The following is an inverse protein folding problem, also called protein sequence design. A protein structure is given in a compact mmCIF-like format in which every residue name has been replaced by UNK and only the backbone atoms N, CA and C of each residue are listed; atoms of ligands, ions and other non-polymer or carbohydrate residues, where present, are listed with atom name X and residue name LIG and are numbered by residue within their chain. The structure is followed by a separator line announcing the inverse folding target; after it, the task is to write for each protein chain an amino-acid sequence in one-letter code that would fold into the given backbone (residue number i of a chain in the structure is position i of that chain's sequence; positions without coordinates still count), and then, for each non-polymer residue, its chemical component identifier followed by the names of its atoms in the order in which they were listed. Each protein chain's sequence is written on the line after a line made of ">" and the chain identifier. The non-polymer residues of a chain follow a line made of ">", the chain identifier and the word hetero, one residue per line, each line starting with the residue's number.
data_IF_443201674078
#
_entry.id   IF_443201674078
#
_cell.length_a   1.000
_cell.length_b   1.000
_cell.length_c   1.000
_cell.angle_alpha   90.00
_cell.angle_beta   90.00
_cell.angle_gamma   90.00
#
_symmetry.space_group_name_H-M   'P 1'
#
loop_
_entity.id
_entity.type
_entity.pdbx_description
1 polymer ?
#
# COMPACT_ATOMS: atom_id res chain seq x y z
N UNK A 1 -67.11 -2.68 -22.54
CA UNK A 1 -66.15 -1.85 -22.72
C UNK A 1 -65.34 -1.09 -21.76
N UNK A 2 -65.31 -0.94 -20.36
CA UNK A 2 -64.81 -0.56 -19.42
C UNK A 2 -63.55 -1.30 -19.39
N UNK A 3 -62.78 -2.53 -19.41
CA UNK A 3 -61.33 -3.26 -19.04
C UNK A 3 -60.74 -3.41 -19.66
N UNK A 4 -59.96 -2.63 -20.90
CA UNK A 4 -58.61 -2.18 -21.41
C UNK A 4 -58.24 -1.13 -21.53
N UNK A 5 -58.69 -0.08 -21.01
CA UNK A 5 -58.18 1.20 -20.79
C UNK A 5 -57.61 1.46 -19.38
N UNK A 6 -57.89 0.71 -18.36
CA UNK A 6 -57.24 0.85 -17.46
C UNK A 6 -55.68 0.04 -17.33
N UNK A 7 -55.32 -1.17 -18.09
CA UNK A 7 -54.26 -1.63 -18.18
C UNK A 7 -53.57 -0.96 -18.90
N UNK A 8 -53.77 -0.13 -19.74
CA UNK A 8 -52.98 0.48 -20.59
C UNK A 8 -52.43 1.40 -20.16
N UNK A 9 -53.36 2.43 -18.77
CA UNK A 9 -52.44 3.42 -18.28
C UNK A 9 -52.12 3.11 -17.00
N UNK A 10 -51.77 1.84 -16.23
CA UNK A 10 -51.53 0.99 -15.56
C UNK A 10 -49.47 0.87 -15.71
N UNK A 11 -49.95 0.49 -17.45
CA UNK A 11 -48.38 -0.04 -17.80
C UNK A 11 -47.67 1.39 -17.97
N UNK A 12 -48.12 2.35 -18.94
CA UNK A 12 -47.83 3.52 -18.81
C UNK A 12 -47.07 4.11 -18.18
N UNK A 13 -47.89 4.35 -16.59
CA UNK A 13 -47.55 4.84 -14.79
C UNK A 13 -46.43 4.48 -14.38
N UNK A 14 -46.32 2.63 -14.18
CA UNK A 14 -44.80 1.87 -14.16
C UNK A 14 -44.09 1.90 -15.19
N UNK A 15 -44.07 2.35 -16.50
CA UNK A 15 -42.88 2.70 -17.31
C UNK A 15 -42.30 4.01 -17.07
N UNK A 16 -42.83 4.93 -16.81
CA UNK A 16 -42.75 6.23 -16.34
C UNK A 16 -41.68 6.24 -14.98
N UNK A 17 -42.17 5.54 -14.17
CA UNK A 17 -41.43 4.86 -12.68
C UNK A 17 -40.05 4.81 -12.59
N UNK A 18 -40.12 3.63 -13.44
CA UNK A 18 -38.75 3.02 -13.79
C UNK A 18 -37.80 3.68 -14.39
N UNK A 19 -37.91 4.29 -15.35
CA UNK A 19 -37.35 5.48 -16.32
C UNK A 19 -36.93 6.27 -15.38
N UNK A 20 -37.48 7.23 -14.65
CA UNK A 20 -36.98 7.90 -13.78
C UNK A 20 -35.92 7.85 -13.21
N UNK A 21 -36.17 6.81 -12.26
CA UNK A 21 -34.76 6.17 -11.62
C UNK A 21 -33.96 5.72 -12.19
N UNK A 22 -34.01 5.28 -13.16
CA UNK A 22 -32.85 5.06 -14.40
C UNK A 22 -32.26 6.38 -14.85
N UNK A 23 -32.83 7.28 -15.38
CA UNK A 23 -32.25 8.33 -15.72
C UNK A 23 -31.47 9.40 -14.71
N UNK A 24 -31.81 8.88 -13.24
CA UNK A 24 -31.50 9.72 -12.22
C UNK A 24 -30.29 9.07 -11.93
N UNK A 25 -29.86 7.22 -11.49
CA UNK A 25 -28.77 6.62 -11.94
C UNK A 25 -27.79 7.07 -12.74
N UNK A 26 -28.26 7.31 -14.15
CA UNK A 26 -27.60 7.01 -15.40
C UNK A 26 -27.27 8.48 -15.20
N UNK A 27 -27.26 9.59 -14.75
CA UNK A 27 -27.17 10.83 -14.63
C UNK A 27 -26.20 11.44 -13.28
N UNK A 28 -26.48 10.72 -12.34
CA UNK A 28 -25.05 10.30 -11.33
C UNK A 28 -23.92 9.98 -11.97
N UNK A 29 -23.87 8.40 -12.29
CA UNK A 29 -22.97 7.89 -12.71
C UNK A 29 -22.50 8.77 -13.90
N UNK A 30 -23.16 8.97 -14.90
CA UNK A 30 -22.34 10.34 -15.97
C UNK A 30 -21.98 11.76 -15.71
N UNK A 31 -22.04 12.15 -14.63
CA UNK A 31 -21.61 13.29 -13.52
C UNK A 31 -20.44 12.82 -13.08
N UNK A 32 -20.45 11.39 -12.09
CA UNK A 32 -19.15 11.02 -11.83
C UNK A 32 -17.95 10.92 -12.96
N UNK A 33 -18.43 10.54 -13.66
CA UNK A 33 -17.72 10.17 -15.04
C UNK A 33 -17.06 11.06 -15.77
N UNK A 34 -17.75 12.58 -15.30
CA UNK A 34 -17.11 13.47 -16.30
C UNK A 34 -16.55 14.55 -14.92
N UNK A 35 -16.67 14.04 -14.02
CA UNK A 35 -15.81 14.93 -12.65
C UNK A 35 -14.24 13.80 -12.98
N UNK A 36 -14.46 12.73 -12.87
CA UNK A 36 -13.32 12.11 -12.63
C UNK A 36 -12.52 12.67 -14.22
N UNK A 37 -12.84 12.31 -14.85
CA UNK A 37 -12.21 12.66 -16.43
C UNK A 37 -11.95 13.91 -16.37
N UNK A 38 -12.30 15.34 -15.59
CA UNK A 38 -11.99 16.62 -15.49
C UNK A 38 -11.09 16.36 -13.80
N UNK A 39 -11.46 15.96 -13.43
CA UNK A 39 -10.55 16.34 -11.85
C UNK A 39 -9.15 15.97 -11.49
N UNK A 40 -8.33 15.05 -12.84
CA UNK A 40 -6.76 14.86 -13.13
C UNK A 40 -6.49 13.44 -14.27
N UNK A 41 -6.62 14.58 -14.78
CA UNK A 41 -5.52 13.26 -16.36
C UNK A 41 -4.50 14.22 -16.06
N UNK A 42 -3.41 13.90 -14.96
CA UNK A 42 -2.61 14.77 -14.90
C UNK A 42 -1.18 14.20 -15.83
N UNK A 43 -0.61 14.27 -17.13
CA UNK A 43 0.23 13.41 -17.02
C UNK A 43 1.38 13.67 -16.00
N UNK A 44 1.72 12.69 -15.74
CA UNK A 44 3.55 12.36 -14.77
C UNK A 44 4.04 11.85 -15.68
N UNK A 45 4.99 12.28 -15.41
CA UNK A 45 6.61 11.92 -15.71
C UNK A 45 7.50 10.76 -15.06
N UNK A 46 7.87 10.01 -15.96
CA UNK A 46 8.49 8.44 -14.99
C UNK A 46 9.85 8.96 -14.74
N UNK A 47 10.50 9.48 -13.91
CA UNK A 47 11.88 9.71 -13.35
C UNK A 47 12.25 7.86 -13.63
N UNK A 48 12.31 7.21 -12.96
CA UNK A 48 12.17 5.82 -13.42
C UNK A 48 11.88 4.96 -12.78
N UNK A 49 12.56 3.14 -12.95
CA UNK A 49 11.92 2.25 -13.39
C UNK A 49 12.48 1.09 -13.11
N UNK A 50 12.17 0.47 -11.78
CA UNK A 50 13.18 -1.05 -11.55
C UNK A 50 11.93 -1.84 -11.88
N UNK A 51 12.12 -2.91 -12.26
CA UNK A 51 11.84 -4.23 -12.35
C UNK A 51 12.34 -5.26 -11.76
N UNK A 52 11.74 -6.42 -10.18
CA UNK A 52 12.56 -7.23 -10.10
C UNK A 52 11.46 -8.61 -10.26
N UNK A 53 12.20 -9.63 -11.15
CA UNK A 53 11.44 -10.28 -11.95
C UNK A 53 10.97 -11.03 -10.90
N UNK A 54 11.97 -11.46 -9.89
CA UNK A 54 11.98 -12.87 -8.56
C UNK A 54 10.98 -12.39 -8.00
N UNK A 55 11.23 -11.25 -7.45
CA UNK A 55 9.93 -10.37 -6.10
C UNK A 55 8.38 -10.68 -6.75
N UNK A 56 8.73 -10.01 -7.95
CA UNK A 56 7.32 -10.10 -9.34
C UNK A 56 6.78 -8.68 -8.87
N UNK A 57 7.68 -7.87 -8.88
CA UNK A 57 7.52 -6.00 -7.91
C UNK A 57 8.18 -4.96 -9.31
N UNK A 58 7.55 -4.31 -9.83
CA UNK A 58 7.97 -2.94 -11.04
C UNK A 58 7.61 -1.93 -9.78
N UNK A 59 8.91 -1.34 -9.55
CA UNK A 59 8.99 -0.12 -9.02
C UNK A 59 9.20 1.25 -9.49
N UNK A 60 7.98 2.24 -9.35
CA UNK A 60 7.68 3.32 -10.56
C UNK A 60 8.27 4.34 -9.71
N UNK A 61 9.14 4.89 -9.92
CA UNK A 61 9.35 6.49 -9.65
C UNK A 61 8.76 7.67 -10.88
N UNK A 62 8.42 8.29 -10.35
CA UNK A 62 7.60 9.31 -10.55
C UNK A 62 7.49 10.89 -10.17
N UNK A 63 8.02 11.69 -10.89
CA UNK A 63 7.93 13.27 -11.13
C UNK A 63 7.00 13.58 -9.83
N UNK A 64 6.83 14.51 -8.64
CA UNK A 64 6.69 14.88 -7.93
C UNK A 64 5.98 15.94 -8.15
N UNK A 65 6.43 16.84 -8.50
CA UNK A 65 5.85 18.21 -8.53
C UNK A 65 5.13 19.06 -7.90
N UNK A 66 4.05 19.30 -7.97
CA UNK A 66 3.27 19.96 -6.73
C UNK A 66 2.09 19.15 -5.66
N UNK A 67 2.37 17.40 -6.64
CA UNK A 67 1.75 16.67 -5.25
C UNK A 67 1.63 16.63 -4.35
N UNK A 68 0.65 17.17 -3.48
CA UNK A 68 0.99 16.84 -2.05
C UNK A 68 -0.15 15.98 -1.05
N UNK A 69 0.25 15.10 -0.18
CA UNK A 69 -0.15 13.81 0.54
C UNK A 69 0.42 13.78 1.90
N UNK A 70 -0.14 13.09 2.43
CA UNK A 70 -0.03 12.11 3.59
C UNK A 70 0.04 11.04 3.52
N UNK A 71 1.73 9.98 4.35
CA UNK A 71 1.92 9.20 4.54
C UNK A 71 0.87 7.89 4.87
N UNK A 72 1.37 7.07 4.20
CA UNK A 72 -0.31 5.77 4.21
C UNK A 72 -1.00 6.29 2.94
N UNK A 73 -1.19 7.35 2.25
CA UNK A 73 -2.08 7.25 0.93
C UNK A 73 -1.96 6.72 -0.20
N UNK A 74 -2.98 6.55 -0.96
CA UNK A 74 -2.99 5.92 -2.21
C UNK A 74 -3.26 6.96 -3.32
N UNK A 75 -2.75 6.41 -4.99
CA UNK A 75 -3.23 7.12 -5.91
C UNK A 75 -3.83 6.13 -6.71
N UNK A 76 -4.54 6.57 -8.09
CA UNK A 76 -5.08 5.85 -8.97
C UNK A 76 -3.98 6.31 -10.07
N UNK A 77 -3.47 5.07 -10.47
CA UNK A 77 -2.82 5.06 -12.04
C UNK A 77 -3.67 4.62 -12.87
N UNK A 78 -3.50 5.34 -14.39
CA UNK A 78 -3.99 4.68 -15.33
C UNK A 78 -2.85 5.16 -16.64
N UNK A 79 -2.40 3.86 -17.16
CA UNK A 79 -1.60 3.48 -18.31
C UNK A 79 -1.93 3.49 -19.65
N UNK A 80 -2.41 4.38 -20.89
CA UNK A 80 -2.75 4.05 -21.33
C UNK A 80 -2.56 3.38 -22.35
N UNK A 81 -1.40 3.02 -22.80
CA UNK A 81 -1.05 2.01 -23.62
C UNK A 81 -1.29 0.42 -23.71
N UNK A 82 -1.86 0.15 -22.09
CA UNK A 82 -2.30 -0.91 -21.48
C UNK A 82 -3.73 -0.40 -21.72
N UNK A 83 -4.34 0.30 -20.94
CA UNK A 83 -6.05 0.91 -20.86
C UNK A 83 -5.94 2.36 -20.83
N UNK A 84 -6.87 2.84 -21.91
CA UNK A 84 -7.19 4.38 -21.40
C UNK A 84 -8.53 4.51 -20.35
N UNK A 85 -9.03 3.35 -19.90
CA UNK A 85 -10.41 3.86 -19.23
C UNK A 85 -10.11 2.77 -18.02
N UNK A 86 -9.00 1.88 -17.37
CA UNK A 86 -9.13 1.40 -16.22
C UNK A 86 -8.08 2.43 -15.46
N UNK A 87 -8.51 2.47 -14.29
CA UNK A 87 -7.34 2.86 -13.36
C UNK A 87 -7.49 2.13 -11.99
N UNK A 88 -6.37 2.07 -11.18
CA UNK A 88 -5.94 1.00 -10.53
C UNK A 88 -5.24 1.83 -8.87
N UNK A 89 -5.63 1.57 -8.19
CA UNK A 89 -5.26 2.10 -7.14
C UNK A 89 -4.00 1.83 -6.67
N UNK A 90 -3.05 2.45 -5.93
CA UNK A 90 -1.87 2.29 -5.81
C UNK A 90 -1.07 3.22 -4.49
N UNK A 91 -0.51 2.41 -3.49
CA UNK A 91 -0.18 2.65 -1.87
C UNK A 91 1.02 3.94 -2.52
N UNK A 92 1.35 5.18 -2.09
CA UNK A 92 2.48 5.83 -1.94
C UNK A 92 3.06 5.44 -0.74
N UNK A 93 4.22 4.83 -1.99
CA UNK A 93 5.31 4.16 -0.88
C UNK A 93 6.61 5.22 -0.28
N UNK A 94 6.75 6.14 -1.16
CA UNK A 94 7.33 6.79 -0.58
C UNK A 94 6.89 7.75 0.62
N UNK A 95 7.54 8.90 1.71
CA UNK A 95 7.13 9.28 2.38
C UNK A 95 6.78 10.62 1.69
N UNK A 96 5.79 11.59 2.32
CA UNK A 96 5.24 13.19 1.72
C UNK A 96 7.00 13.80 1.42
N UNK A 97 7.68 13.97 2.68
CA UNK A 97 8.85 14.56 2.30
C UNK A 97 9.75 14.39 0.71
N UNK A 98 9.55 13.01 0.56
CA UNK A 98 10.61 12.87 -0.94
C UNK A 98 10.39 13.95 -1.60
N UNK A 99 11.51 13.41 -2.71
CA UNK A 99 11.51 14.66 -4.10
C UNK A 99 10.18 13.92 -5.31
N UNK A 100 10.45 12.70 -5.00
CA UNK A 100 9.66 11.84 -5.98
C UNK A 100 8.75 11.08 -5.15
N UNK A 101 7.38 10.66 -5.92
CA UNK A 101 6.60 9.39 -5.75
C UNK A 101 6.74 7.82 -6.04
N UNK A 102 7.33 6.95 -5.13
CA UNK A 102 7.22 5.64 -5.56
C UNK A 102 6.31 4.90 -5.52
N UNK A 103 5.51 3.86 -6.30
CA UNK A 103 5.28 3.23 -6.49
C UNK A 103 5.29 1.39 -6.24
N UNK A 104 5.33 0.85 -5.59
CA UNK A 104 5.30 -0.59 -5.92
C UNK A 104 4.57 -1.54 -5.55
N UNK A 105 4.34 -1.77 -7.65
CA UNK A 105 3.10 -2.67 -7.68
C UNK A 105 3.96 -4.12 -8.10
N UNK A 106 2.65 -5.15 -7.23
CA UNK A 106 2.90 -6.24 -7.61
C UNK A 106 2.07 -6.82 -8.31
N UNK A 107 2.80 -7.93 -9.27
CA UNK A 107 2.69 -8.49 -10.44
C UNK A 107 1.47 -9.69 -9.82
N UNK A 108 0.14 -9.69 -10.48
CA UNK A 108 -0.66 -10.17 -9.64
C UNK A 108 -1.13 -11.69 -10.77
N UNK A 109 -0.28 -12.17 -11.75
CA UNK A 109 -0.41 -12.96 -12.80
C UNK A 109 -1.00 -12.47 -13.68
N UNK A 110 -0.52 -13.72 -15.02
CA UNK A 110 -1.31 -13.47 -16.31
C UNK A 110 -2.07 -12.95 -16.59
N UNK A 111 -2.69 -12.25 -17.62
CA UNK A 111 -3.43 -11.36 -17.82
C UNK A 111 -4.12 -10.24 -17.24
N UNK A 112 -3.31 -9.96 -16.23
CA UNK A 112 -3.45 -8.55 -15.41
C UNK A 112 -3.34 -7.46 -15.56
N UNK A 113 -3.44 -6.15 -15.44
CA UNK A 113 -3.22 -4.80 -15.27
C UNK A 113 -1.96 -4.89 -14.67
N UNK A 114 -1.56 -5.48 -13.82
CA UNK A 114 0.10 -5.13 -13.34
C UNK A 114 0.92 -6.17 -14.37
N UNK A 115 0.32 -7.45 -14.39
CA UNK A 115 1.78 -8.02 -15.16
C UNK A 115 1.81 -7.58 -16.81
N UNK A 116 0.93 -6.77 -17.51
CA UNK A 116 0.78 -5.93 -18.20
C UNK A 116 1.99 -4.98 -18.09
N UNK A 117 1.67 -4.01 -17.58
CA UNK A 117 2.48 -3.03 -16.86
C UNK A 117 4.00 -3.19 -16.47
N UNK A 118 4.30 -4.39 -15.62
CA UNK A 118 5.58 -5.21 -15.64
C UNK A 118 6.02 -5.05 -16.95
N UNK A 119 5.39 -5.87 -18.03
CA UNK A 119 6.10 -5.99 -19.45
C UNK A 119 6.06 -4.92 -20.30
N UNK A 120 5.32 -4.04 -20.01
CA UNK A 120 5.30 -2.35 -20.79
C UNK A 120 6.58 -1.66 -20.61
N UNK A 121 6.86 -1.80 -18.48
CA UNK A 121 8.17 -0.99 -18.65
C UNK A 121 9.57 -2.01 -18.42
N UNK A 122 9.36 -3.39 -18.82
CA UNK A 122 10.50 -4.23 -19.14
C UNK A 122 10.76 -3.81 -20.71
N UNK A 123 9.90 -3.68 -21.43
CA UNK A 123 10.17 -3.63 -23.05
C UNK A 123 10.50 -2.47 -23.35
N UNK A 124 9.35 -1.12 -23.12
CA UNK A 124 9.52 -0.24 -24.40
C UNK A 124 10.89 1.02 -23.70
N UNK A 125 10.95 1.72 -23.62
CA UNK A 125 11.77 2.86 -23.30
C UNK A 125 10.43 3.75 -22.38
N UNK A 126 11.26 4.49 -21.17
CA UNK A 126 10.05 5.07 -20.53
C UNK A 126 9.70 6.36 -21.12
N UNK A 127 10.45 7.37 -22.05
CA UNK A 127 9.94 8.14 -22.79
C UNK A 127 8.61 7.74 -23.39
N UNK A 128 8.22 7.02 -24.28
CA UNK A 128 7.26 6.60 -24.90
C UNK A 128 5.98 5.86 -23.78
N UNK A 129 6.22 5.29 -22.72
CA UNK A 129 5.24 5.22 -21.96
C UNK A 129 4.78 6.36 -20.78
N UNK A 130 3.24 6.73 -20.98
CA UNK A 130 2.54 8.01 -20.52
C UNK A 130 2.38 7.05 -19.55
N UNK A 131 2.03 8.06 -18.20
CA UNK A 131 1.33 7.75 -17.19
C UNK A 131 0.13 8.71 -17.08
N UNK A 132 -0.97 8.59 -16.08
CA UNK A 132 -2.06 9.68 -15.73
C UNK A 132 -1.95 8.99 -14.11
N UNK A 133 -1.95 9.99 -13.29
CA UNK A 133 -2.26 9.81 -11.88
C UNK A 133 -3.38 10.56 -11.11
N UNK A 134 -4.14 9.90 -10.29
CA UNK A 134 -5.42 10.92 -9.61
C UNK A 134 -5.48 10.42 -8.29
N UNK A 135 -5.59 11.30 -7.12
CA UNK A 135 -5.11 11.78 -6.20
C UNK A 135 -5.16 12.92 -5.33
N UNK A 136 -4.47 13.04 -4.21
CA UNK A 136 -4.29 12.00 -3.20
C UNK A 136 -5.40 11.63 -2.52
N UNK A 137 -5.76 9.69 -2.51
CA UNK A 137 -7.20 9.33 -1.48
C UNK A 137 -6.26 8.75 -0.18
N UNK A 138 -7.69 8.54 0.59
CA UNK A 138 -7.16 7.50 1.59
C UNK A 138 -7.40 9.13 2.56
N UNK A 139 -7.55 8.64 4.18
CA UNK A 139 -7.74 9.34 5.14
C UNK A 139 -6.21 9.69 5.77
N UNK A 140 -5.85 11.14 6.20
CA UNK A 140 -4.83 11.16 6.90
C UNK A 140 -5.07 10.41 8.15
N UNK A 141 -3.74 10.03 8.67
CA UNK A 141 -4.10 8.95 9.87
C UNK A 141 -3.38 9.67 11.22
N UNK A 142 -4.17 10.09 12.04
CA UNK A 142 -3.20 10.90 12.92
C UNK A 142 -2.23 9.78 14.29
N UNK A 143 -1.69 9.70 13.70
CA UNK A 143 -0.46 8.46 14.34
C UNK A 143 0.20 9.31 15.66
N UNK A 144 0.49 10.55 15.63
CA UNK A 144 1.10 11.83 16.47
C UNK A 144 0.39 11.57 17.97
N UNK A 145 -1.17 11.03 18.20
CA UNK A 145 -1.45 10.51 19.57
C UNK A 145 -1.15 9.83 19.97
N UNK A 146 -0.30 8.97 19.83
CA UNK A 146 -0.07 7.80 20.35
C UNK A 146 1.28 7.57 21.01
N UNK A 147 1.92 6.98 22.18
CA UNK A 147 3.23 6.85 22.29
C UNK A 147 4.13 5.61 21.41
N UNK A 148 3.26 4.52 21.19
CA UNK A 148 3.93 2.88 20.35
C UNK A 148 2.73 3.16 19.02
N UNK A 149 3.43 2.47 17.69
CA UNK A 149 2.99 2.79 16.39
C UNK A 149 3.50 0.75 16.14
N UNK A 150 2.63 0.54 15.83
CA UNK A 150 2.74 -1.49 15.83
C UNK A 150 2.51 -1.03 14.17
N UNK A 151 2.73 -1.25 13.40
CA UNK A 151 3.40 -1.56 11.67
C UNK A 151 2.99 -2.99 11.59
N UNK A 152 2.02 -3.44 11.01
CA UNK A 152 1.44 -4.90 11.00
C UNK A 152 1.42 -4.94 9.25
N UNK A 153 2.26 -5.92 8.45
CA UNK A 153 2.08 -6.22 7.20
C UNK A 153 2.46 -7.59 6.45
N UNK A 154 1.55 -8.14 5.41
CA UNK A 154 1.79 -8.96 4.61
C UNK A 154 2.42 -8.83 3.29
N UNK A 155 2.96 -8.91 2.93
CA UNK A 155 3.42 -8.90 1.61
C UNK A 155 4.14 -7.47 1.30
N UNK A 156 3.08 -7.22 -0.23
CA UNK A 156 3.19 -5.53 -0.73
C UNK A 156 2.39 -4.80 0.01
N UNK A 157 1.52 -5.23 0.91
CA UNK A 157 1.01 -4.73 1.92
C UNK A 157 2.00 -4.05 3.42
N UNK A 158 2.94 -3.59 2.59
CA UNK A 158 4.22 -2.61 3.66
C UNK A 158 4.28 -1.35 3.00
N UNK A 159 3.65 -1.52 1.72
CA UNK A 159 4.04 -0.38 1.48
C UNK A 159 3.32 0.80 2.02
N UNK A 160 1.85 1.21 2.39
CA UNK A 160 1.59 2.50 3.40
C UNK A 160 2.07 2.50 4.48
N UNK A 161 2.71 1.21 5.26
CA UNK A 161 3.59 1.33 6.30
C UNK A 161 5.22 1.68 6.19
N UNK A 162 5.46 1.95 4.96
CA UNK A 162 6.53 1.86 4.55
C UNK A 162 6.67 3.53 4.76
N UNK A 163 5.76 3.92 3.85
CA UNK A 163 5.80 5.54 3.76
C UNK A 163 5.23 6.17 4.84
N UNK A 164 4.64 5.47 6.34
CA UNK A 164 4.33 6.40 7.66
C UNK A 164 5.64 6.35 8.27
N UNK A 165 6.50 4.77 8.62
CA UNK A 165 7.60 4.73 8.78
C UNK A 165 8.42 5.85 8.48
N UNK A 166 8.58 6.00 6.93
CA UNK A 166 9.50 6.67 6.57
C UNK A 166 9.74 8.15 7.27
N UNK A 167 8.09 8.45 6.71
CA UNK A 167 7.94 9.86 7.41
C UNK A 167 8.13 10.20 8.62
N UNK A 168 8.00 9.23 9.50
CA UNK A 168 7.87 9.51 11.26
C UNK A 168 9.89 9.97 11.14
N UNK A 169 10.50 9.01 11.06
CA UNK A 169 11.93 8.55 10.63
C UNK A 169 12.80 9.94 10.66
N UNK A 170 12.34 10.97 9.22
CA UNK A 170 12.35 11.78 8.43
C UNK A 170 12.72 13.17 9.30
N UNK A 171 11.30 12.99 9.65
CA UNK A 171 11.05 14.30 10.48
C UNK A 171 11.70 14.37 11.83
N UNK A 172 11.89 13.30 12.58
CA UNK A 172 12.77 12.37 13.57
C UNK A 172 14.20 13.17 13.34
N UNK A 173 14.68 12.73 12.59
CA UNK A 173 16.43 12.75 12.30
C UNK A 173 16.20 14.50 11.67
N UNK A 174 15.28 15.03 11.04
CA UNK A 174 14.99 16.64 11.01
C UNK A 174 14.76 17.47 11.89
N UNK A 175 14.73 17.18 13.23
CA UNK A 175 14.53 17.65 14.51
C UNK A 175 13.05 18.36 14.55
N UNK A 176 12.24 17.97 13.79
CA UNK A 176 10.63 18.07 13.60
C UNK A 176 9.60 17.53 14.66
N UNK A 177 8.46 17.87 15.03
CA UNK A 177 7.96 17.06 15.41
C UNK A 177 7.13 16.00 15.10
N UNK A 178 7.26 15.48 15.87
CA UNK A 178 6.16 13.73 15.36
C UNK A 178 5.24 13.29 16.47
N UNK A 179 4.78 14.36 17.18
CA UNK A 179 4.14 14.07 18.24
C UNK A 179 4.26 13.43 19.22
N UNK A 180 3.41 12.34 20.25
CA UNK A 180 3.61 11.44 21.55
C UNK A 180 4.70 10.02 20.95
N UNK A 181 5.27 10.08 19.54
CA UNK A 181 5.60 9.12 19.38
C UNK A 181 6.79 8.73 19.70
N UNK A 182 7.01 7.37 20.34
CA UNK A 182 8.34 7.32 21.34
C UNK A 182 8.85 6.01 20.72
N UNK A 183 7.90 4.71 19.99
CA UNK A 183 8.65 3.79 19.49
C UNK A 183 7.84 3.44 18.18
N UNK A 184 8.12 2.71 17.41
CA UNK A 184 7.78 2.55 15.96
C UNK A 184 7.93 1.00 16.00
N UNK A 185 7.54 -0.15 15.63
CA UNK A 185 7.32 -1.28 15.29
C UNK A 185 6.86 -2.08 14.05
N UNK A 186 7.50 -2.27 13.46
CA UNK A 186 7.40 -2.89 11.86
C UNK A 186 7.71 -4.48 12.44
N UNK A 187 6.46 -5.19 11.77
CA UNK A 187 5.94 -6.87 11.71
C UNK A 187 5.83 -6.68 10.24
N UNK A 188 6.54 -7.13 9.84
CA UNK A 188 6.63 -7.61 7.80
C UNK A 188 6.96 -8.74 7.58
N UNK A 189 5.23 -9.80 7.66
CA UNK A 189 5.67 -11.05 7.24
C UNK A 189 5.45 -11.72 5.43
N UNK A 190 6.26 -12.02 4.77
CA UNK A 190 6.70 -12.27 3.23
C UNK A 190 6.55 -14.00 3.32
N UNK A 191 6.46 -14.50 1.93
CA UNK A 191 6.28 -15.36 1.40
C UNK A 191 7.65 -15.98 1.03
N UNK A 192 8.27 -14.91 -0.05
CA UNK A 192 9.67 -14.77 -1.25
C UNK A 192 10.17 -13.73 -0.14
N UNK A 193 11.43 -14.44 -0.07
CA UNK A 193 12.36 -13.42 0.87
C UNK A 193 13.18 -12.23 -0.33
N UNK A 194 12.82 -12.54 -1.56
CA UNK A 194 13.37 -11.57 -2.38
C UNK A 194 12.87 -9.97 -2.59
N UNK A 195 11.56 -10.18 -1.84
CA UNK A 195 10.64 -9.05 -1.23
C UNK A 195 11.21 -8.44 -0.30
N UNK A 196 12.04 -8.68 0.75
CA UNK A 196 12.51 -7.99 1.66
C UNK A 196 13.86 -6.95 0.91
N UNK A 197 14.11 -7.12 0.11
CA UNK A 197 15.51 -6.45 -0.40
C UNK A 197 14.81 -5.04 -0.82
N UNK A 198 13.67 -4.89 -1.19
CA UNK A 198 13.06 -3.70 -1.33
C UNK A 198 12.96 -2.84 -0.75
N UNK A 199 13.58 -2.82 0.54
CA UNK A 199 13.31 -1.74 1.48
C UNK A 199 14.88 -1.78 2.49
N UNK A 200 16.01 -1.49 1.74
CA UNK A 200 17.27 -1.55 2.19
C UNK A 200 17.18 -0.57 3.21
N UNK A 201 16.53 0.62 2.87
CA UNK A 201 16.35 2.02 3.40
C UNK A 201 15.95 1.68 5.02
N UNK A 202 15.40 0.84 5.38
CA UNK A 202 14.58 0.66 6.79
C UNK A 202 15.94 -0.39 7.41
N UNK A 203 16.97 -0.98 6.66
CA UNK A 203 17.94 -1.30 7.37
C UNK A 203 18.70 -0.03 7.93
N UNK A 204 18.91 0.96 7.04
CA UNK A 204 19.72 2.24 7.88
C UNK A 204 18.91 2.74 8.51
N UNK A 205 17.42 2.69 8.87
CA UNK A 205 16.67 3.49 9.62
C UNK A 205 16.71 2.24 11.05
N UNK A 206 17.00 0.87 10.55
CA UNK A 206 17.64 0.33 12.19
C UNK A 206 18.73 0.67 12.88
N UNK A 207 19.55 0.87 12.04
CA UNK A 207 20.82 1.03 12.30
C UNK A 207 21.27 2.40 13.24
N UNK A 208 20.08 3.61 12.63
CA UNK A 208 20.47 4.77 13.52
C UNK A 208 19.93 5.22 15.19
N UNK A 209 20.97 5.12 15.82
CA UNK A 209 20.79 5.27 17.19
C UNK A 209 20.74 6.84 17.65
N UNK A 210 20.56 7.69 16.40
CA UNK A 210 20.77 9.25 16.46
C UNK A 210 19.53 9.81 16.16
N UNK A 211 18.41 8.76 16.55
CA UNK A 211 17.01 9.48 16.75
C UNK A 211 16.22 9.34 18.00
N UNK A 212 15.38 9.88 18.00
CA UNK A 212 14.66 10.18 19.97
C UNK A 212 13.49 8.84 19.51
N UNK A 213 13.56 8.49 18.43
CA UNK A 213 12.25 7.76 18.28
C UNK A 213 13.12 5.99 17.91
N UNK A 214 12.60 5.06 18.67
CA UNK A 214 12.67 3.81 18.43
C UNK A 214 12.56 3.13 17.42
N UNK A 215 13.05 2.31 16.36
CA UNK A 215 12.35 1.92 15.63
C UNK A 215 12.97 0.29 15.41
N UNK A 216 11.55 -0.46 16.12
CA UNK A 216 12.12 -1.87 16.27
C UNK A 216 11.54 -2.67 14.62
N UNK A 217 12.27 -3.94 14.46
CA UNK A 217 12.29 -4.54 12.86
C UNK A 217 11.56 -6.16 13.50
N UNK A 218 10.99 -6.75 12.70
CA UNK A 218 10.27 -7.94 12.75
C UNK A 218 10.57 -8.56 11.75
N UNK A 219 11.26 -9.09 10.48
CA UNK A 219 11.08 -9.40 9.12
C UNK A 219 10.63 -11.29 9.53
N UNK A 220 9.43 -11.68 9.12
CA UNK A 220 8.87 -13.14 9.23
C UNK A 220 8.88 -13.95 7.19
N UNK A 221 9.53 -15.11 6.87
CA UNK A 221 9.49 -15.61 6.37
C UNK A 221 8.71 -16.89 6.23
N UNK A 222 7.82 -16.96 5.79
CA UNK A 222 6.38 -18.09 6.00
C UNK A 222 6.84 -19.36 5.12
N UNK A 223 7.41 -18.89 3.63
CA UNK A 223 8.11 -19.67 2.56
C UNK A 223 8.82 -20.71 3.25
N UNK A 224 8.54 -21.98 3.95
CA UNK A 224 10.00 -22.61 3.73
C UNK A 224 11.17 -23.32 3.11
N UNK A 225 10.66 -23.03 1.77
CA UNK A 225 11.39 -23.10 0.77
C UNK A 225 12.31 -22.01 0.32
N UNK A 226 11.34 -20.60 0.95
CA UNK A 226 12.10 -19.17 0.26
C UNK A 226 13.28 -18.64 1.68
N UNK A 227 12.87 -19.26 2.72
CA UNK A 227 13.95 -19.46 3.79
C UNK A 227 15.20 -20.62 4.05
N UNK A 228 14.88 -21.78 3.56
CA UNK A 228 16.11 -22.46 3.05
C UNK A 228 16.96 -22.21 1.99
N UNK A 229 16.89 -21.67 1.29
CA UNK A 229 17.57 -20.83 0.09
C UNK A 229 18.01 -19.74 0.52
N UNK A 230 17.77 -18.98 1.85
CA UNK A 230 18.62 -17.91 2.57
C UNK A 230 19.80 -18.55 2.90
N UNK A 231 19.95 -19.46 2.76
CA UNK A 231 21.39 -20.93 3.48
C UNK A 231 22.05 -20.40 2.61
N UNK A 232 23.89 -20.57 3.23
CA UNK A 232 25.05 -19.89 2.87
C UNK A 232 25.12 -20.64 1.25
N UNK A 233 24.83 -19.73 0.30
CA UNK A 233 24.90 -19.95 -1.12
C UNK A 233 26.30 -19.45 -1.80
N UNK A 234 26.82 -20.79 -2.18
CA UNK A 234 28.17 -20.52 -2.92
C UNK A 234 28.28 -19.81 -4.17
N UNK A 235 27.50 -18.62 -4.37
CA UNK A 235 27.58 -17.80 -5.31
C UNK A 235 28.41 -16.40 -5.04
N UNK A 236 29.70 -16.15 -5.44
CA UNK A 236 30.73 -15.20 -5.05
C UNK A 236 29.79 -13.60 -6.05
N UNK A 237 29.18 -12.55 -5.11
CA UNK A 237 28.72 -11.53 -5.49
C UNK A 237 27.47 -11.21 -4.86
N UNK A 238 26.70 -11.75 -3.94
CA UNK A 238 25.26 -11.84 -3.39
C UNK A 238 25.58 -11.71 -2.09
N UNK A 239 26.85 -11.89 -1.63
CA UNK A 239 26.90 -12.65 -0.23
C UNK A 239 26.93 -10.81 0.84
N UNK A 240 26.87 -10.17 0.65
CA UNK A 240 26.89 -8.73 1.55
C UNK A 240 25.15 -8.61 2.14
N UNK A 241 24.66 -8.72 1.22
CA UNK A 241 23.19 -7.83 1.13
C UNK A 241 21.93 -9.49 1.78
N UNK A 242 22.53 -10.36 1.49
CA UNK A 242 22.15 -11.46 1.70
C UNK A 242 22.21 -12.07 3.23
N UNK A 243 23.33 -11.73 3.43
CA UNK A 243 23.86 -11.77 5.00
C UNK A 243 22.83 -11.08 5.68
N UNK A 244 22.70 -9.81 5.90
CA UNK A 244 21.96 -8.86 6.64
C UNK A 244 20.27 -9.11 7.42
N UNK A 245 19.84 -9.67 5.56
CA UNK A 245 18.71 -9.91 5.65
C UNK A 245 18.33 -10.93 6.46
N UNK A 246 19.25 -12.20 6.35
CA UNK A 246 18.77 -13.65 6.67
C UNK A 246 19.60 -13.42 8.53
N UNK A 247 20.11 -12.34 8.61
CA UNK A 247 20.49 -11.90 10.51
C UNK A 247 19.01 -11.38 11.18
N UNK A 248 18.02 -11.01 10.89
CA UNK A 248 16.82 -10.02 10.90
C UNK A 248 15.88 -11.17 10.55
N UNK A 249 15.82 -11.82 9.87
CA UNK A 249 14.30 -12.46 9.50
C UNK A 249 14.06 -13.91 10.04
N UNK A 250 13.20 -14.51 10.67
CA UNK A 250 12.69 -15.59 11.58
C UNK A 250 11.98 -16.54 10.54
N UNK A 251 11.97 -17.36 10.74
CA UNK A 251 11.73 -18.24 9.80
C UNK A 251 9.87 -18.36 11.05
N UNK A 252 8.47 -18.37 9.84
CA UNK A 252 7.49 -18.87 10.09
C UNK A 252 6.94 -17.72 10.24
N UNK A 253 5.64 -17.76 10.74
CA UNK A 253 4.42 -16.84 11.01
C UNK A 253 5.11 -16.07 12.23
N UNK A 254 4.51 -14.35 12.25
CA UNK A 254 4.52 -13.53 13.21
C UNK A 254 3.94 -14.18 14.53
N UNK A 255 4.06 -14.02 16.36
CA UNK A 255 3.43 -14.40 16.84
C UNK A 255 2.87 -12.75 17.41
N UNK A 256 1.90 -12.31 17.20
CA UNK A 256 1.12 -11.17 17.06
C UNK A 256 1.40 -10.82 18.77
N UNK A 257 0.79 -11.89 19.39
CA UNK A 257 0.22 -11.91 20.78
C UNK A 257 1.73 -11.70 21.84
N UNK A 258 2.49 -12.04 21.28
CA UNK A 258 3.93 -11.80 21.63
C UNK A 258 4.86 -10.29 21.70
N UNK A 259 4.50 -10.15 20.63
CA UNK A 259 4.79 -8.60 20.07
C UNK A 259 3.77 -7.73 20.79
N UNK A 260 2.36 -7.88 20.92
CA UNK A 260 1.61 -7.00 22.15
C UNK A 260 2.08 -7.13 23.06
N UNK A 261 2.69 -8.01 23.52
CA UNK A 261 3.15 -8.46 25.19
C UNK A 261 4.15 -7.12 25.46
N UNK A 262 4.86 -6.81 24.69
CA UNK A 262 6.10 -6.10 25.19
C UNK A 262 5.51 -4.72 24.98
N UNK A 263 4.36 -3.99 24.91
CA UNK A 263 3.64 -2.84 25.51
C UNK A 263 2.71 -2.61 26.42
N UNK A 264 2.67 -1.66 27.32
CA UNK A 264 1.78 -1.28 27.86
C UNK A 264 0.31 -1.43 27.71
N UNK A 265 -0.87 -1.76 28.36
CA UNK A 265 -2.50 -2.34 27.95
C UNK A 265 -3.16 -0.53 27.48
N UNK A 266 -3.54 -0.32 27.08
CA UNK A 266 -4.34 0.81 26.90
C UNK A 266 -4.15 1.62 25.16
N UNK A 267 -4.73 2.48 24.96
CA UNK A 267 -4.87 3.29 24.02
C UNK A 267 -3.85 4.46 23.68
N UNK A 268 -2.33 4.16 24.44
CA UNK A 268 -1.15 4.89 23.86
C UNK A 268 -0.40 4.16 22.88
N UNK A 269 -0.93 3.03 22.38
CA UNK A 269 -0.68 1.93 21.48
C UNK A 269 -1.27 1.88 20.31
N UNK A 270 -1.23 2.13 19.08
CA UNK A 270 -1.81 2.32 17.78
C UNK A 270 -1.30 0.69 17.10
N UNK A 271 -1.99 -0.34 16.80
CA UNK A 271 -2.02 -1.16 15.33
C UNK A 271 -2.57 -0.79 13.93
N UNK A 272 -2.13 -0.84 13.59
CA UNK A 272 -1.80 -0.61 11.70
C UNK A 272 -1.89 -1.77 11.41
N UNK A 273 -2.66 -2.39 10.48
CA UNK A 273 -2.74 -3.71 9.89
C UNK A 273 -2.88 -3.66 8.33
N UNK A 274 -2.21 -4.59 7.55
CA UNK A 274 -2.40 -4.40 5.75
C UNK A 274 -1.83 -5.45 5.62
N UNK A 275 -3.00 -6.43 5.34
CA UNK A 275 -2.46 -8.11 4.85
C UNK A 275 -3.32 -8.89 4.92
N UNK A 276 -3.28 -10.28 4.52
CA UNK A 276 -4.46 -11.67 4.40
C UNK A 276 -4.75 -11.23 5.33
N UNK A 277 -6.28 -11.36 5.49
CA UNK A 277 -7.63 -11.93 6.25
C UNK A 277 -6.89 -12.41 7.62
N UNK A 278 -6.42 -13.75 7.32
CA UNK A 278 -5.91 -14.05 8.69
C UNK A 278 -4.83 -13.30 9.69
N UNK A 279 -4.08 -12.45 8.88
CA UNK A 279 -3.45 -11.65 9.95
C UNK A 279 -3.89 -10.33 10.45
N UNK A 280 -5.48 -9.95 9.51
CA UNK A 280 -5.89 -8.56 10.28
C UNK A 280 -6.60 -8.96 11.59
N UNK A 281 -7.36 -10.37 11.31
CA UNK A 281 -7.95 -10.97 12.05
C UNK A 281 -6.78 -11.18 14.00
N UNK A 282 -5.93 -11.85 13.13
CA UNK A 282 -5.20 -12.04 14.46
C UNK A 282 -4.57 -10.13 15.13
N UNK A 283 -4.43 -9.54 14.19
CA UNK A 283 -3.83 -8.13 14.64
C UNK A 283 -4.59 -7.70 15.37
N UNK A 284 -6.01 -8.07 14.96
CA UNK A 284 -7.18 -7.40 16.02
C UNK A 284 -7.86 -8.36 17.32
N UNK A 285 -7.24 -8.85 17.20
CA UNK A 285 -7.62 -10.15 17.88
C UNK A 285 -6.73 -9.57 19.48
N UNK A 286 -5.33 -9.62 18.97
CA UNK A 286 -4.28 -9.23 20.10
C UNK A 286 -4.72 -6.86 20.05
N UNK A 287 -4.99 -6.77 19.78
CA UNK A 287 -5.23 -5.29 19.90
C UNK A 287 -6.54 -4.98 20.73
N UNK A 288 -7.34 -5.80 20.54
CA UNK A 288 -8.79 -6.04 21.42
C UNK A 288 -8.03 -6.56 22.85
N UNK A 289 -7.09 -7.95 22.61
CA UNK A 289 -6.72 -8.13 24.35
C UNK A 289 -5.79 -7.20 25.30
N UNK A 290 -5.07 -6.38 24.16
CA UNK A 290 -4.33 -5.31 25.30
C UNK A 290 -4.95 -3.99 25.39
N UNK A 291 -6.17 -3.83 24.74
CA UNK A 291 -6.66 -2.43 24.65
C UNK A 291 -5.94 -1.44 23.89
N UNK A 292 -5.62 -2.22 23.01
CA UNK A 292 -4.94 -0.87 21.85
C UNK A 292 -5.78 -0.34 20.56
N UNK A 293 -5.72 0.93 20.43
CA UNK A 293 -6.00 1.54 19.10
C UNK A 293 -5.93 0.61 17.82
N UNK A 294 -6.95 0.00 16.83
CA UNK A 294 -6.61 -0.38 16.06
C UNK A 294 -7.37 0.18 14.77
N UNK A 295 -6.18 0.06 13.72
CA UNK A 295 -6.72 0.53 12.07
C UNK A 295 -6.38 -0.57 11.55
N UNK A 296 -7.29 -0.96 10.45
CA UNK A 296 -6.70 -2.05 9.32
C UNK A 296 -7.05 -1.06 8.18
N UNK A 297 -6.21 -0.82 7.50
CA UNK A 297 -6.12 -0.66 5.74
C UNK A 297 -6.61 -1.84 4.90
N UNK A 298 -8.09 -1.59 4.10
CA UNK A 298 -7.99 -2.88 2.76
C UNK A 298 -7.66 -2.01 1.45
N UNK A 299 -7.16 -2.73 1.16
CA UNK A 299 -6.39 -2.50 -0.24
C UNK A 299 -7.40 -3.93 -1.24
N UNK A 300 -8.26 -3.93 -1.57
CA UNK A 300 -8.31 -5.37 -2.37
C UNK A 300 -8.32 -4.69 -3.80
N UNK A 301 -7.12 -6.25 -4.15
CA UNK A 301 -5.70 -6.20 -4.99
C UNK A 301 -6.53 -6.94 -6.05
#
# INVERSE_FOLDING_TARGET
>A
MCSCTATIHAFRLIRWFHTYYACGGLGLWLLDRCIRIVRRCDPVTISSVTVNKEAGVTVLQLAKANFTFYAGQYIWLNVPCISHMEWHPFTVSSPPSADKLTLHVKNMGPNTFTAKLMWVTDTYPLEAIKLRVDGPYGRPLYFDEVENLILVAGGIGVTPMHSILMEIYNRARAGMDVGRIKTVTLVWAVRQAELLHMFNDMQEVARDNFVQVKFDFSFHITGAASYASLGPSSRPGEHELVDVVSSFAKAGRPDLMTVGGGFSTGRNTMVMVCGPEQMITAASDMAAYYDFAFHHEVFTF
#
